data_IF_787068475894
#
_entry.id   IF_787068475894
#
_cell.length_a   1.000
_cell.length_b   1.000
_cell.length_c   1.000
_cell.angle_alpha   90.00
_cell.angle_beta   90.00
_cell.angle_gamma   90.00
#
_symmetry.space_group_name_H-M   'P 1'
#
loop_
_entity.id
_entity.type
_entity.pdbx_description
1 polymer ?
#
# COMPACT_ATOMS: atom_id res chain seq x y z
N UNK A 1 -13.56 -26.66 3.05
CA UNK A 1 -13.59 -25.60 3.38
C UNK A 1 -12.00 -24.65 2.89
N UNK A 2 -10.96 -25.38 3.62
CA UNK A 2 -9.87 -24.40 3.10
C UNK A 2 -9.13 -24.37 1.58
N UNK A 3 -9.63 -24.92 0.78
CA UNK A 3 -9.42 -24.99 -0.86
C UNK A 3 -9.63 -23.63 -0.87
N UNK A 4 -11.05 -23.44 -1.30
CA UNK A 4 -11.80 -22.16 -1.49
C UNK A 4 -11.27 -21.11 -0.74
N UNK A 5 -11.40 -20.92 0.87
CA UNK A 5 -10.49 -19.82 1.04
C UNK A 5 -8.93 -19.16 0.20
N UNK A 6 -7.83 -20.64 0.07
CA UNK A 6 -7.36 -20.02 -0.47
C UNK A 6 -7.24 -19.79 -2.26
N UNK A 7 -8.01 -20.12 -2.64
CA UNK A 7 -8.71 -19.73 -4.51
C UNK A 7 -8.72 -18.22 -3.90
N UNK A 8 -9.34 -18.05 -3.12
CA UNK A 8 -9.62 -16.20 -3.17
C UNK A 8 -8.83 -15.27 -2.77
N UNK A 9 -8.16 -16.06 -1.46
CA UNK A 9 -6.59 -15.22 -1.43
C UNK A 9 -5.59 -14.78 -2.83
N UNK A 10 -5.27 -16.32 -3.14
CA UNK A 10 -4.78 -16.11 -5.00
C UNK A 10 -5.04 -15.03 -5.85
N UNK A 11 -6.56 -15.04 -5.84
CA UNK A 11 -7.31 -13.92 -6.48
C UNK A 11 -7.40 -12.69 -6.33
N UNK A 12 -7.55 -12.46 -5.13
CA UNK A 12 -7.24 -11.03 -4.25
C UNK A 12 -5.82 -10.57 -4.58
N UNK A 13 -4.60 -10.96 -4.50
CA UNK A 13 -3.38 -10.48 -4.48
C UNK A 13 -3.08 -10.73 -6.03
N UNK A 14 -3.17 -11.22 -7.25
CA UNK A 14 -3.42 -11.04 -8.54
C UNK A 14 -4.26 -9.99 -8.90
N UNK A 15 -5.25 -9.51 -8.58
CA UNK A 15 -6.08 -8.56 -8.80
C UNK A 15 -5.33 -6.98 -8.05
N UNK A 16 -4.84 -7.22 -6.32
CA UNK A 16 -4.18 -6.00 -6.16
C UNK A 16 -2.58 -5.54 -7.09
N UNK A 17 -1.92 -6.71 -7.92
CA UNK A 17 -0.73 -6.45 -8.64
C UNK A 17 -1.60 -5.94 -9.83
N UNK A 18 -2.37 -6.63 -10.37
CA UNK A 18 -2.87 -5.69 -11.74
C UNK A 18 -3.13 -4.20 -11.62
N UNK A 19 -4.15 -4.11 -10.12
CA UNK A 19 -4.33 -2.57 -10.57
C UNK A 19 -2.77 -1.47 -9.83
N UNK A 20 -2.28 -2.18 -9.09
CA UNK A 20 -0.73 -1.26 -9.17
C UNK A 20 -0.06 -1.11 -10.13
N UNK A 21 -0.14 -2.45 -11.26
CA UNK A 21 0.69 -2.46 -12.27
C UNK A 21 -0.09 -1.26 -13.34
N UNK A 22 -1.68 -0.61 -12.95
CA UNK A 22 -2.09 -0.18 -13.36
C UNK A 22 -1.74 1.57 -13.07
N UNK A 23 -1.78 1.44 -11.83
CA UNK A 23 -1.50 2.90 -11.10
C UNK A 23 -0.21 3.44 -11.36
N UNK A 24 0.78 2.41 -11.38
CA UNK A 24 1.97 2.59 -11.82
C UNK A 24 2.29 3.25 -13.62
N UNK A 25 1.78 2.70 -14.48
CA UNK A 25 1.63 2.95 -16.12
C UNK A 25 0.77 4.29 -15.79
N UNK A 26 -0.58 4.52 -15.30
CA UNK A 26 -0.42 5.92 -14.91
C UNK A 26 0.07 7.12 -14.93
N UNK A 27 1.38 6.55 -13.48
CA UNK A 27 2.09 7.42 -13.43
C UNK A 27 3.02 7.79 -14.46
N UNK A 28 3.32 6.73 -15.33
CA UNK A 28 4.40 7.08 -16.05
C UNK A 28 3.97 7.75 -17.06
N UNK A 29 2.42 7.90 -17.91
CA UNK A 29 1.78 8.72 -18.69
C UNK A 29 1.94 10.15 -18.02
N UNK A 30 1.21 10.34 -16.58
CA UNK A 30 1.31 11.31 -16.32
C UNK A 30 2.66 12.32 -15.93
N UNK A 31 4.04 11.51 -15.44
CA UNK A 31 5.04 12.15 -15.95
C UNK A 31 5.51 12.13 -17.37
N UNK A 32 5.18 11.84 -18.00
CA UNK A 32 6.11 11.91 -19.67
C UNK A 32 5.02 13.39 -19.93
N UNK A 33 3.53 14.11 -19.61
CA UNK A 33 3.11 14.81 -20.01
C UNK A 33 3.71 16.45 -19.44
N UNK A 34 3.70 15.78 -17.81
CA UNK A 34 4.36 16.90 -17.00
C UNK A 34 5.74 17.16 -17.25
N UNK A 35 6.51 16.67 -17.73
CA UNK A 35 7.62 16.97 -18.31
C UNK A 35 7.45 18.03 -19.40
N UNK A 36 6.32 18.16 -20.21
CA UNK A 36 6.27 18.81 -21.29
C UNK A 36 5.81 20.06 -21.00
N UNK A 37 5.30 20.23 -19.41
CA UNK A 37 4.98 21.61 -19.24
C UNK A 37 6.38 22.86 -19.33
N UNK A 38 6.13 24.24 -19.95
CA UNK A 38 6.76 25.06 -20.54
C UNK A 38 7.81 24.90 -21.34
N UNK A 39 7.99 23.44 -22.27
CA UNK A 39 8.55 23.39 -23.18
C UNK A 39 7.90 23.30 -24.54
N UNK A 40 8.47 23.48 -25.71
CA UNK A 40 8.16 23.99 -27.09
C UNK A 40 6.90 23.30 -27.35
N UNK A 41 6.55 22.02 -26.92
CA UNK A 41 5.79 20.93 -27.21
C UNK A 41 4.41 21.67 -26.07
N UNK A 42 4.52 22.15 -25.69
CA UNK A 42 3.52 22.53 -24.62
C UNK A 42 2.60 23.66 -25.42
N UNK A 43 1.01 23.11 -25.41
CA UNK A 43 0.02 23.79 -26.44
C UNK A 43 -0.94 23.16 -25.98
N UNK A 44 -2.09 23.84 -25.70
CA UNK A 44 -3.42 23.21 -25.70
C UNK A 44 -4.18 22.04 -25.71
N UNK A 45 -3.56 21.45 -26.50
CA UNK A 45 -3.84 19.92 -26.90
C UNK A 45 -3.28 18.99 -25.46
N UNK A 46 -1.68 19.46 -25.45
CA UNK A 46 -0.91 18.94 -24.18
C UNK A 46 -1.80 19.09 -23.06
N UNK A 47 -2.17 19.93 -22.78
CA UNK A 47 -2.77 20.70 -21.40
C UNK A 47 -4.21 19.83 -21.37
N UNK A 48 -4.88 19.35 -22.09
CA UNK A 48 -5.70 18.50 -22.06
C UNK A 48 -5.72 17.09 -21.53
N UNK A 49 -4.62 16.53 -22.88
CA UNK A 49 -4.55 15.57 -22.09
C UNK A 49 -3.69 15.25 -20.56
N UNK A 50 -2.81 16.69 -19.94
CA UNK A 50 -2.29 16.63 -18.68
C UNK A 50 -3.53 16.09 -18.11
N UNK A 51 -4.62 17.05 -18.30
CA UNK A 51 -6.03 16.99 -17.30
C UNK A 51 -6.74 15.68 -17.07
N UNK A 52 -6.56 14.92 -18.31
CA UNK A 52 -6.68 13.78 -18.65
C UNK A 52 -6.63 12.40 -17.50
N UNK A 53 -4.78 13.09 -17.96
CA UNK A 53 -3.71 12.12 -17.34
C UNK A 53 -3.76 11.96 -15.82
N UNK A 54 -4.04 13.38 -15.50
CA UNK A 54 -4.22 13.84 -14.12
C UNK A 54 -5.37 12.88 -13.34
N UNK A 55 -6.69 12.77 -14.11
CA UNK A 55 -7.86 12.48 -13.37
C UNK A 55 -7.67 11.00 -13.12
N UNK A 56 -6.67 10.14 -14.49
CA UNK A 56 -6.75 9.58 -14.73
C UNK A 56 -5.78 8.35 -13.41
N UNK A 57 -4.93 8.82 -13.14
CA UNK A 57 -4.05 8.48 -11.98
C UNK A 57 -5.06 8.34 -10.74
N UNK A 58 -5.76 9.30 -10.68
CA UNK A 58 -6.94 9.74 -9.26
C UNK A 58 -7.54 8.64 -9.11
N UNK A 59 -8.45 7.99 -10.60
CA UNK A 59 -9.17 7.43 -10.59
C UNK A 59 -8.71 5.91 -10.15
N UNK A 60 -7.22 5.45 -10.65
CA UNK A 60 -6.64 4.67 -10.76
C UNK A 60 -6.83 4.28 -9.39
N UNK A 61 -5.88 4.92 -8.53
CA UNK A 61 -5.61 5.24 -6.80
C UNK A 61 -7.11 4.97 -6.44
N UNK A 62 -8.16 5.51 -6.30
CA UNK A 62 -9.93 5.06 -5.77
C UNK A 62 -9.50 3.57 -6.10
N UNK A 63 -9.79 2.87 -7.41
CA UNK A 63 -9.71 1.79 -7.23
C UNK A 63 -8.90 0.78 -6.79
N UNK A 64 -7.53 0.93 -6.52
CA UNK A 64 -6.75 0.15 -6.19
C UNK A 64 -7.04 0.27 -4.64
N UNK A 65 -7.42 1.68 -3.84
CA UNK A 65 -7.60 1.71 -2.93
C UNK A 65 -8.81 1.06 -1.93
N UNK A 66 -9.73 0.87 -2.90
CA UNK A 66 -11.36 0.24 -3.05
C UNK A 66 -11.07 -1.50 -2.62
N UNK A 67 -9.69 -1.87 -3.45
CA UNK A 67 -9.39 -3.42 -3.39
C UNK A 67 -8.32 -3.40 -1.74
N UNK A 68 -7.38 -2.82 -1.34
CA UNK A 68 -6.34 -2.54 -0.50
C UNK A 68 -7.46 -2.65 1.26
N UNK A 69 -8.13 -1.49 1.42
CA UNK A 69 -8.84 -1.05 2.67
C UNK A 69 -9.22 -2.94 3.12
N UNK A 70 -10.60 -3.34 2.61
CA UNK A 70 -10.87 -4.84 3.21
C UNK A 70 -10.18 -5.93 3.39
N UNK A 71 -8.86 -6.00 3.19
CA UNK A 71 -8.24 -7.26 3.03
C UNK A 71 -6.58 -7.04 3.65
N UNK A 72 -6.14 -5.93 4.15
CA UNK A 72 -5.29 -5.81 4.67
C UNK A 72 -5.03 -6.69 6.01
N UNK A 73 -5.67 -6.60 6.62
CA UNK A 73 -5.84 -7.29 7.78
C UNK A 73 -5.95 -8.72 7.99
N UNK A 74 -6.64 -9.40 6.45
CA UNK A 74 -6.64 -10.49 6.80
C UNK A 74 -6.27 -11.30 5.96
N UNK A 75 -5.33 -10.55 4.39
CA UNK A 75 -4.77 -11.29 3.71
C UNK A 75 -3.07 -11.54 4.13
N UNK A 76 -2.39 -12.44 3.14
CA UNK A 76 -0.59 -13.13 3.87
C UNK A 76 0.18 -12.13 3.34
N UNK A 77 1.31 -12.40 3.59
CA UNK A 77 2.72 -11.49 3.09
C UNK A 77 2.46 -11.14 1.43
N UNK A 78 2.71 -11.63 0.88
CA UNK A 78 2.11 -10.98 -0.38
C UNK A 78 1.39 -10.20 -1.02
N UNK A 79 0.48 -9.94 -0.32
CA UNK A 79 -0.98 -9.34 -0.28
C UNK A 79 -0.15 -8.12 0.26
N UNK A 80 0.23 -8.03 1.71
CA UNK A 80 0.94 -6.93 2.41
C UNK A 80 2.26 -6.46 1.44
N UNK A 81 2.66 -7.16 0.49
CA UNK A 81 3.91 -6.27 -0.14
C UNK A 81 3.67 -5.74 -1.29
N UNK A 82 1.84 -6.31 -2.05
CA UNK A 82 1.75 -5.54 -2.97
C UNK A 82 1.34 -4.13 -2.69
N UNK A 83 0.86 -3.95 -1.35
CA UNK A 83 0.31 -2.82 -0.78
C UNK A 83 1.12 -1.71 -0.19
N UNK A 84 2.24 -2.53 0.35
CA UNK A 84 3.67 -1.58 0.00
C UNK A 84 3.76 -0.94 -0.85
N UNK A 85 4.43 -1.69 -2.05
CA UNK A 85 4.24 -1.32 -3.49
C UNK A 85 3.31 -0.31 -3.91
N UNK A 86 1.98 -0.37 -3.82
CA UNK A 86 0.94 0.87 -3.53
C UNK A 86 1.01 1.94 -3.49
N UNK A 87 1.48 1.69 -2.09
CA UNK A 87 1.76 3.17 -1.14
C UNK A 87 2.84 4.02 -1.90
N UNK A 88 4.15 3.36 -1.94
CA UNK A 88 5.54 3.95 -2.96
C UNK A 88 4.53 4.64 -4.40
N UNK A 89 3.84 3.82 -4.90
CA UNK A 89 2.93 4.47 -6.46
C UNK A 89 2.50 5.86 -5.81
N UNK A 90 1.33 5.59 -4.63
CA UNK A 90 0.16 6.64 -4.43
C UNK A 90 1.40 8.00 -3.77
N UNK A 91 2.61 7.54 -2.97
CA UNK A 91 3.69 8.79 -2.64
C UNK A 91 3.90 9.16 -3.61
N UNK A 92 4.45 8.72 -4.85
CA UNK A 92 5.12 9.25 -5.88
C UNK A 92 4.28 9.73 -7.12
N UNK A 93 2.77 10.12 -7.32
CA UNK A 93 1.75 10.09 -7.99
C UNK A 93 1.56 11.68 -7.12
N UNK A 94 1.53 12.12 -5.40
CA UNK A 94 1.39 13.11 -4.90
C UNK A 94 2.70 13.69 -5.52
N UNK A 95 3.53 13.76 -5.24
CA UNK A 95 4.86 14.14 -5.11
C UNK A 95 5.09 14.62 -6.93
N UNK A 96 4.22 14.07 -7.81
CA UNK A 96 4.50 14.49 -9.27
C UNK A 96 3.18 15.25 -9.82
N UNK A 97 1.77 15.22 -8.59
CA UNK A 97 0.94 16.10 -8.50
C UNK A 97 1.29 17.63 -8.26
N UNK A 98 2.19 17.93 -6.92
CA UNK A 98 2.78 18.58 -6.27
C UNK A 98 3.62 19.37 -7.56
N UNK A 99 4.36 18.72 -8.33
CA UNK A 99 5.30 19.15 -9.32
C UNK A 99 4.53 19.93 -10.32
N UNK A 100 3.69 19.23 -11.12
CA UNK A 100 2.57 19.44 -12.22
C UNK A 100 2.13 20.78 -11.82
N UNK A 101 1.41 21.23 -10.21
CA UNK A 101 1.14 22.32 -9.75
C UNK A 101 1.99 23.66 -10.43
N UNK A 102 3.45 23.26 -9.66
CA UNK A 102 4.46 24.50 -9.56
C UNK A 102 4.50 24.53 -11.19
N UNK A 103 4.24 23.63 -11.91
CA UNK A 103 4.87 23.89 -13.60
C UNK A 103 3.78 24.64 -13.64
N UNK A 104 2.32 24.61 -13.67
CA UNK A 104 1.43 25.21 -14.00
C UNK A 104 1.49 26.31 -13.66
N UNK A 105 1.83 27.01 -12.66
CA UNK A 105 1.67 28.22 -11.70
C UNK A 105 3.19 28.66 -12.18
N UNK A 106 3.53 27.95 -12.84
CA UNK A 106 5.42 29.19 -13.37
C UNK A 106 5.12 29.42 -15.20
N UNK A 107 4.27 28.14 -15.71
CA UNK A 107 4.07 28.20 -16.65
C UNK A 107 2.29 28.33 -17.10
N UNK A 108 1.75 29.10 -17.23
CA UNK A 108 0.00 29.17 -17.43
C UNK A 108 -0.21 29.04 -18.48
N UNK A 109 -1.01 28.13 -18.86
CA UNK A 109 -1.65 28.03 -20.36
C UNK A 109 -2.67 28.64 -20.68
N UNK A 110 -2.43 28.89 -22.02
CA UNK A 110 -3.36 30.32 -22.28
C UNK A 110 -4.94 30.99 -21.98
N UNK A 111 -5.62 31.73 -21.92
CA UNK A 111 -6.68 32.04 -21.61
C UNK A 111 -7.77 30.75 -21.82
N UNK A 112 -8.58 30.29 -20.99
CA UNK A 112 -9.30 29.43 -20.73
C UNK A 112 -9.11 28.12 -20.49
N UNK A 113 -7.98 27.48 -20.30
CA UNK A 113 -7.53 26.20 -19.65
C UNK A 113 -7.38 26.26 -18.82
N UNK A 114 -8.46 25.73 -17.40
CA UNK A 114 -7.81 25.34 -16.14
C UNK A 114 -6.81 24.27 -16.42
N UNK A 115 -6.04 24.75 -14.49
CA UNK A 115 -5.34 23.71 -14.21
C UNK A 115 -5.85 22.49 -14.55
N UNK A 116 -4.83 21.12 -14.97
CA UNK A 116 -5.32 20.38 -14.39
C UNK A 116 -5.58 19.68 -12.98
N UNK A 117 -4.43 19.71 -12.01
CA UNK A 117 -4.27 19.29 -10.63
C UNK A 117 -4.62 21.13 -10.07
N UNK A 118 -6.14 20.81 -9.22
CA UNK A 118 -6.35 21.54 -8.07
C UNK A 118 -5.38 20.91 -6.91
N UNK A 119 -5.98 22.19 -5.78
CA UNK A 119 -4.69 22.00 -4.25
C UNK A 119 -5.57 21.20 -3.56
N UNK A 120 -7.43 21.06 -4.05
CA UNK A 120 -8.12 20.17 -3.66
C UNK A 120 -7.52 18.16 -3.68
N UNK A 121 -7.29 17.78 -5.11
CA UNK A 121 -7.21 16.88 -5.93
C UNK A 121 -5.71 16.22 -4.95
N UNK A 122 -4.73 17.27 -4.96
CA UNK A 122 -3.40 16.95 -3.86
C UNK A 122 -3.57 16.87 -2.83
N UNK A 123 -4.93 17.30 -2.14
CA UNK A 123 -4.72 17.08 -0.43
C UNK A 123 -5.50 15.77 -0.51
N UNK A 124 -6.65 15.71 -1.54
CA UNK A 124 -7.54 14.48 -1.42
C UNK A 124 -6.15 13.18 -1.48
N UNK A 125 -5.28 13.21 -2.44
CA UNK A 125 -4.78 12.03 -2.16
C UNK A 125 -3.21 11.99 -1.44
N UNK A 126 -3.17 12.82 -0.79
CA UNK A 126 -2.35 13.16 0.87
C UNK A 126 -2.83 12.45 1.62
N UNK A 127 -4.50 12.33 1.61
CA UNK A 127 -4.90 11.99 2.77
C UNK A 127 -5.63 10.52 3.09
N UNK A 128 -5.27 10.14 1.40
CA UNK A 128 -5.24 9.05 0.65
C UNK A 128 -4.25 8.39 1.28
N UNK A 129 -2.57 8.65 1.20
CA UNK A 129 -1.72 8.13 1.05
C UNK A 129 -1.49 7.93 3.08
N UNK A 130 -1.55 8.74 3.68
CA UNK A 130 -1.73 8.53 4.57
C UNK A 130 -2.53 7.63 5.47
N UNK A 131 -3.99 7.62 5.14
CA UNK A 131 -4.52 6.49 5.30
C UNK A 131 -3.88 5.25 5.23
N UNK A 132 -3.40 5.01 4.08
CA UNK A 132 -2.49 3.44 3.66
C UNK A 132 -1.30 3.63 4.58
N UNK A 133 -0.92 4.47 4.95
CA UNK A 133 0.06 3.97 5.39
C UNK A 133 0.65 4.03 7.07
N UNK A 134 -1.40 4.55 7.82
CA UNK A 134 -1.59 4.45 9.10
C UNK A 134 -1.91 2.68 9.01
N UNK A 135 -2.64 2.23 7.94
CA UNK A 135 -3.22 1.07 8.24
C UNK A 135 -1.79 0.04 7.83
N UNK A 136 -1.05 -0.15 7.18
CA UNK A 136 0.01 -0.72 6.78
C UNK A 136 0.80 -0.99 8.78
N UNK A 137 0.86 0.47 8.93
CA UNK A 137 2.11 -0.38 10.47
C UNK A 137 0.93 -0.08 11.41
N UNK A 138 -0.64 -0.07 11.72
CA UNK A 138 -1.64 -0.20 12.08
C UNK A 138 -1.32 -2.44 12.01
N UNK A 139 -1.25 -2.72 11.09
CA UNK A 139 -1.48 -4.04 10.34
C UNK A 139 -0.41 -4.59 11.26
N UNK A 140 1.34 -4.23 10.75
CA UNK A 140 2.41 -4.83 11.26
C UNK A 140 2.65 -4.68 12.56
N UNK A 141 2.06 -3.60 13.63
CA UNK A 141 2.01 -3.57 14.90
C UNK A 141 1.12 -4.35 15.63
N UNK A 142 0.64 -4.94 14.86
CA UNK A 142 -0.72 -5.79 15.70
C UNK A 142 -0.37 -7.46 15.09
N UNK A 143 0.16 -7.45 13.88
CA UNK A 143 0.61 -8.89 13.45
C UNK A 143 1.36 -9.59 14.09
N UNK A 144 2.13 -9.32 15.24
CA UNK A 144 2.49 -10.09 16.10
C UNK A 144 1.79 -11.18 17.28
N UNK A 145 1.82 -12.53 16.48
CA UNK A 145 1.13 -13.70 17.28
C UNK A 145 1.55 -13.14 18.44
N UNK A 146 0.45 -13.29 19.19
CA UNK A 146 -0.01 -13.48 20.55
C UNK A 146 1.15 -14.00 21.47
N UNK A 147 2.08 -13.60 22.59
CA UNK A 147 3.37 -14.82 23.18
C UNK A 147 2.90 -16.23 23.18
N UNK A 148 1.78 -15.80 23.42
CA UNK A 148 0.84 -17.44 23.97
C UNK A 148 1.15 -18.41 22.77
N UNK A 149 1.21 -18.19 21.44
CA UNK A 149 1.23 -19.19 20.19
C UNK A 149 2.81 -19.38 19.79
N UNK A 150 3.73 -18.83 20.61
CA UNK A 150 4.83 -19.13 20.32
C UNK A 150 5.44 -20.01 21.43
N UNK A 151 4.69 -20.32 22.31
CA UNK A 151 5.10 -21.42 23.49
C UNK A 151 4.59 -23.09 23.03
N UNK A 152 5.15 -23.58 22.29
CA UNK A 152 5.25 -24.83 22.01
C UNK A 152 5.04 -25.29 23.02
N UNK A 153 4.09 -26.15 23.67
CA UNK A 153 4.03 -26.72 24.80
C UNK A 153 4.88 -27.96 24.44
N UNK A 154 6.08 -27.74 25.49
CA UNK A 154 6.82 -28.89 25.44
C UNK A 154 6.70 -29.72 25.97
N UNK A 155 5.99 -31.04 25.14
CA UNK A 155 5.34 -32.11 25.79
C UNK A 155 6.75 -32.92 26.43
N UNK A 156 6.35 -32.55 27.82
CA UNK A 156 7.39 -33.38 28.61
C UNK A 156 7.43 -34.42 28.56
N UNK A 157 8.29 -35.92 27.78
CA UNK A 157 7.89 -36.95 27.54
C UNK A 157 8.54 -37.45 28.87
N UNK A 158 7.49 -38.26 29.40
CA UNK A 158 7.30 -38.43 30.91
C UNK A 158 8.01 -40.32 30.72
N UNK A 159 9.29 -40.03 30.09
CA UNK A 159 10.17 -40.97 29.88
C UNK A 159 11.42 -40.45 30.43
N UNK A 160 12.18 -40.78 31.80
CA UNK A 160 13.54 -40.83 32.01
C UNK A 160 14.14 -39.60 31.91
N UNK A 161 14.24 -38.71 32.88
CA UNK A 161 14.91 -37.44 33.58
C UNK A 161 16.29 -38.72 34.11
N UNK A 162 17.35 -38.20 33.26
CA UNK A 162 18.49 -39.21 33.65
C UNK A 162 19.01 -38.62 35.37
N UNK A 163 19.88 -40.17 35.28
CA UNK A 163 19.63 -40.23 37.04
C UNK A 163 20.64 -39.42 37.83
N UNK A 164 21.14 -38.14 36.85
CA UNK A 164 22.03 -37.05 37.08
C UNK A 164 20.99 -35.49 37.63
N UNK A 165 20.10 -35.33 37.44
CA UNK A 165 18.74 -34.68 37.05
C UNK A 165 18.36 -34.35 38.55
N UNK A 166 19.22 -33.17 38.91
CA UNK A 166 18.98 -32.59 40.13
C UNK A 166 17.35 -32.75 40.81
N UNK A 167 16.65 -32.65 39.83
CA UNK A 167 14.36 -32.73 40.05
C UNK A 167 14.36 -33.32 41.10
N UNK A 168 15.29 -34.24 41.87
CA UNK A 168 14.65 -34.98 42.95
C UNK A 168 15.11 -34.73 44.19
N UNK A 169 15.56 -33.63 44.39
CA UNK A 169 15.71 -32.69 45.54
C UNK A 169 14.83 -32.00 45.89
N UNK A 170 13.96 -31.64 45.22
CA UNK A 170 12.74 -31.08 45.76
C UNK A 170 11.92 -32.01 46.62
N UNK A 171 12.05 -31.96 47.22
CA UNK A 171 10.79 -33.02 48.28
C UNK A 171 9.88 -31.61 48.71
N UNK A 172 8.89 -31.78 48.60
CA UNK A 172 7.88 -30.74 48.58
C UNK A 172 7.36 -30.90 50.36
N UNK A 173 8.27 -30.15 50.83
CA UNK A 173 7.60 -29.84 52.05
C UNK A 173 6.81 -28.65 52.65
N UNK A 174 5.26 -29.03 52.82
CA UNK A 174 4.47 -29.17 53.79
C UNK A 174 3.11 -28.61 53.24
N UNK A 175 2.94 -29.78 54.34
CA UNK A 175 1.23 -30.16 53.90
C UNK A 175 0.45 -28.61 54.88
#
# INVERSE_FOLDING_TARGET
MAAKLRQHSLSSVRKLQELVNDCNAQLALFRNVVQCIGTNADNSQLRKDLDASARACIRSCEACTACVLPQVRHEGVEFTRNASQYIGCVSAIVIEMKRCEALEATFPASDGIEPAISPENVKTMEEMLENLENLITVHFSTSESSPAEKVVPHRRSTTTCHLQCVCSKLKTSYA
#
